data_IF_802764422555
#
_entry.id   IF_802764422555
#
_cell.length_a   1.000
_cell.length_b   1.000
_cell.length_c   1.000
_cell.angle_alpha   90.00
_cell.angle_beta   90.00
_cell.angle_gamma   90.00
#
_symmetry.space_group_name_H-M   'P 1'
#
loop_
_entity.id
_entity.type
_entity.pdbx_description
1 polymer ?
#
# COMPACT_ATOMS: atom_id res chain seq x y z
N UNK A 1 -29.69 -10.46 9.11
CA UNK A 1 -29.11 -9.24 7.98
C UNK A 1 -29.01 -8.25 9.23
N UNK A 2 -27.84 -8.12 10.10
CA UNK A 2 -27.28 -6.79 10.25
C UNK A 2 -27.52 -5.69 10.09
N UNK A 3 -27.67 -4.47 10.29
CA UNK A 3 -28.06 -3.03 10.20
C UNK A 3 -27.39 -2.42 9.54
N UNK A 4 -27.40 -2.17 7.92
CA UNK A 4 -26.26 -1.30 7.23
C UNK A 4 -26.71 -0.19 7.35
N UNK A 5 -25.61 0.94 8.08
CA UNK A 5 -25.48 2.13 8.52
C UNK A 5 -24.41 2.88 7.42
N UNK A 6 -23.63 1.97 6.89
CA UNK A 6 -22.76 2.43 5.56
C UNK A 6 -23.67 3.12 4.51
N UNK A 7 -23.11 4.52 4.34
CA UNK A 7 -23.69 4.99 2.67
C UNK A 7 -22.58 5.51 1.74
N UNK A 8 -23.60 5.82 0.52
CA UNK A 8 -22.71 5.48 -0.29
C UNK A 8 -21.42 4.85 -1.02
N UNK A 9 -21.76 3.51 -0.99
CA UNK A 9 -21.17 2.29 -0.94
C UNK A 9 -21.83 1.80 -2.36
N UNK A 10 -20.78 1.90 -3.47
CA UNK A 10 -20.80 1.14 -4.51
C UNK A 10 -20.42 -0.31 -4.67
N UNK A 11 -21.31 -0.82 -5.28
CA UNK A 11 -20.98 -2.34 -5.61
C UNK A 11 -20.83 -3.03 -6.28
N UNK A 12 -20.49 -3.61 -7.45
CA UNK A 12 -20.62 -3.56 -8.69
C UNK A 12 -20.32 -5.23 -9.17
N UNK A 13 -21.06 -6.42 -9.11
CA UNK A 13 -20.67 -7.92 -9.41
C UNK A 13 -21.17 -8.73 -8.50
N UNK A 14 -20.99 -9.57 -8.88
CA UNK A 14 -21.51 -10.94 -7.61
C UNK A 14 -21.02 -11.02 -6.70
N UNK A 15 -21.17 -10.74 -5.72
CA UNK A 15 -21.17 -10.84 -4.32
C UNK A 15 -20.23 -9.39 -4.03
N UNK A 16 -20.20 -8.77 -4.52
CA UNK A 16 -19.65 -7.43 -4.40
C UNK A 16 -19.17 -6.61 -2.90
N UNK A 17 -18.91 -6.79 -2.06
CA UNK A 17 -19.36 -5.83 -0.88
C UNK A 17 -20.00 -7.01 0.47
N UNK A 18 -20.20 -8.01 -0.74
CA UNK A 18 -20.77 -9.18 0.59
C UNK A 18 -20.34 -10.31 0.28
N UNK A 19 -19.26 -10.82 0.92
CA UNK A 19 -18.72 -12.01 0.25
C UNK A 19 -18.37 -13.05 1.65
N UNK A 20 -19.20 -12.59 2.79
CA UNK A 20 -19.17 -13.07 4.11
C UNK A 20 -18.39 -13.33 4.83
N UNK A 21 -17.11 -12.33 4.83
CA UNK A 21 -16.23 -12.34 5.37
C UNK A 21 -16.00 -10.68 5.67
N UNK A 22 -15.73 -9.31 4.70
CA UNK A 22 -15.41 -8.28 5.41
C UNK A 22 -16.73 -7.50 4.46
N UNK A 23 -17.97 -8.01 5.21
CA UNK A 23 -19.68 -7.81 4.11
C UNK A 23 -19.02 -6.19 5.16
N UNK A 24 -19.65 -4.77 3.84
CA UNK A 24 -19.55 -3.86 4.39
C UNK A 24 -21.09 -3.68 5.69
N UNK A 25 -20.87 -3.42 7.04
CA UNK A 25 -22.26 -2.71 7.92
C UNK A 25 -21.92 -1.58 8.08
N UNK A 26 -21.19 -0.49 8.23
CA UNK A 26 -21.04 0.67 8.71
C UNK A 26 -20.36 1.80 7.95
N UNK A 27 -18.84 0.74 6.78
CA UNK A 27 -18.23 1.54 6.01
C UNK A 27 -19.16 2.34 5.05
N UNK A 28 -18.52 3.72 4.94
CA UNK A 28 -19.21 4.53 4.18
C UNK A 28 -18.27 5.38 2.32
N UNK A 29 -18.52 5.35 1.48
CA UNK A 29 -17.86 6.25 0.59
C UNK A 29 -16.77 4.95 -0.20
N UNK A 30 -17.26 3.92 -0.25
CA UNK A 30 -16.56 2.28 -1.29
C UNK A 30 -16.88 2.32 -2.46
N UNK A 31 -15.87 1.93 -3.67
CA UNK A 31 -16.00 1.11 -4.43
C UNK A 31 -15.73 0.02 -4.65
N UNK A 32 -16.74 -0.99 -4.57
CA UNK A 32 -16.01 -2.45 -4.66
C UNK A 32 -16.49 -2.99 -6.20
N UNK A 33 -15.39 -3.03 -7.10
CA UNK A 33 -15.69 -4.02 -9.10
C UNK A 33 -15.14 -4.97 -9.00
N UNK A 34 -16.29 -5.96 -9.17
CA UNK A 34 -15.73 -7.25 -9.58
C UNK A 34 -16.07 -8.70 -8.81
N UNK A 35 -16.37 -9.62 -9.15
CA UNK A 35 -16.50 -10.93 -8.57
C UNK A 35 -16.17 -10.97 -7.44
N UNK A 36 -16.42 -11.26 -6.28
CA UNK A 36 -16.07 -11.29 -5.03
C UNK A 36 -15.46 -10.22 -4.69
N UNK A 37 -15.27 -8.74 -5.55
CA UNK A 37 -14.41 -7.60 -4.54
C UNK A 37 -15.13 -7.52 -3.25
N UNK A 38 -14.28 -7.13 -2.37
CA UNK A 38 -14.09 -7.55 -0.57
C UNK A 38 -13.20 -5.87 -0.08
N UNK A 39 -13.77 -5.56 0.40
CA UNK A 39 -13.44 -4.00 1.56
C UNK A 39 -12.16 -4.69 2.36
N UNK A 40 -11.61 -3.81 2.89
CA UNK A 40 -10.40 -4.27 3.62
C UNK A 40 -10.76 -4.72 5.04
N UNK A 41 -12.04 -4.48 5.09
CA UNK A 41 -12.55 -4.60 6.83
C UNK A 41 -14.22 -3.78 6.40
N UNK A 42 -15.00 -4.19 7.50
CA UNK A 42 -16.67 -4.30 7.42
C UNK A 42 -16.80 -2.78 7.71
N UNK A 43 -16.22 -1.81 8.52
CA UNK A 43 -16.44 -0.50 8.61
C UNK A 43 -15.53 0.54 8.12
N UNK A 44 -14.64 -0.15 6.83
CA UNK A 44 -13.32 0.96 6.21
C UNK A 44 -14.30 1.80 5.19
N UNK A 45 -13.91 3.04 5.50
CA UNK A 45 -14.80 4.04 4.58
C UNK A 45 -13.29 4.69 3.55
N UNK A 46 -13.62 5.11 2.20
CA UNK A 46 -13.33 6.03 1.55
C UNK A 46 -12.00 5.22 0.14
N UNK A 47 -12.79 3.39 0.63
CA UNK A 47 -11.55 2.56 -0.58
C UNK A 47 -12.07 2.08 -1.67
N UNK A 48 -11.30 1.64 -2.66
CA UNK A 48 -11.35 1.40 -3.62
C UNK A 48 -11.18 0.14 -4.25
N UNK A 49 -11.86 -1.11 -4.05
CA UNK A 49 -11.13 -1.98 -4.20
C UNK A 49 -11.66 -2.55 -6.01
N UNK A 50 -10.43 -3.22 -6.24
CA UNK A 50 -10.96 -3.81 -8.05
C UNK A 50 -10.25 -5.21 -8.11
N UNK A 51 -11.39 -5.97 -8.15
CA UNK A 51 -11.43 -7.56 -8.11
C UNK A 51 -11.17 -8.58 -6.64
N UNK A 52 -10.51 -9.69 -6.88
CA UNK A 52 -10.41 -10.22 -5.82
C UNK A 52 -8.88 -10.71 -5.26
N UNK A 53 -8.32 -11.58 -4.37
CA UNK A 53 -7.53 -12.47 -4.64
C UNK A 53 -7.17 -13.18 -5.56
N UNK A 54 -7.88 -13.71 -6.27
CA UNK A 54 -7.35 -13.84 -8.03
C UNK A 54 -6.85 -13.82 -8.77
N UNK A 55 -7.13 -12.06 -8.71
CA UNK A 55 -6.79 -11.60 -10.05
C UNK A 55 -5.44 -11.45 -10.21
N UNK A 56 -4.64 -12.07 -11.42
CA UNK A 56 -3.25 -11.77 -11.67
C UNK A 56 -2.86 -10.74 -12.24
N UNK A 57 -3.79 -9.82 -13.02
CA UNK A 57 -2.99 -8.27 -13.92
C UNK A 57 -4.04 -7.79 -13.73
N UNK A 58 -3.81 -6.41 -13.68
CA UNK A 58 -4.50 -5.01 -13.71
C UNK A 58 -3.87 -4.09 -14.80
N UNK A 59 -4.84 -3.99 -15.88
CA UNK A 59 -4.48 -4.11 -17.44
C UNK A 59 -5.15 -2.51 -17.51
N UNK A 60 -4.40 -1.78 -17.70
CA UNK A 60 -4.95 -0.40 -18.44
C UNK A 60 -3.87 0.19 -19.41
N UNK A 61 -4.10 0.79 -20.45
CA UNK A 61 -3.29 1.83 -21.39
C UNK A 61 -2.26 2.92 -20.09
N UNK A 62 -3.01 3.65 -19.57
CA UNK A 62 -2.20 4.67 -18.83
C UNK A 62 -1.67 3.84 -17.55
N UNK A 63 -0.56 3.67 -17.20
CA UNK A 63 0.69 3.30 -16.24
C UNK A 63 0.44 3.62 -14.60
N UNK A 64 0.24 5.13 -14.96
CA UNK A 64 0.29 6.17 -13.59
C UNK A 64 -0.62 6.85 -13.52
N UNK A 65 -0.91 6.52 -12.32
CA UNK A 65 -2.30 6.97 -11.65
C UNK A 65 -1.85 8.56 -10.82
N UNK A 66 -2.78 9.79 -11.19
CA UNK A 66 -2.07 10.66 -11.20
C UNK A 66 -2.62 11.37 -9.81
N UNK A 67 -2.08 11.80 -8.53
CA UNK A 67 -2.56 12.65 -7.29
C UNK A 67 -2.59 14.29 -7.17
N UNK A 68 -3.42 13.97 -6.51
CA UNK A 68 -3.68 15.69 -6.16
C UNK A 68 -1.69 15.78 -5.23
N UNK A 69 -1.09 16.66 -6.24
CA UNK A 69 -0.02 17.39 -5.64
C UNK A 69 0.33 18.82 -5.28
N UNK A 70 -0.89 19.26 -5.59
CA UNK A 70 -0.28 21.35 -5.73
C UNK A 70 0.66 21.87 -4.56
N UNK A 71 0.94 22.77 -4.66
CA UNK A 71 1.17 23.45 -3.61
C UNK A 71 0.66 24.01 -2.44
N UNK A 72 -0.68 24.28 -2.81
CA UNK A 72 -1.74 25.28 -2.24
C UNK A 72 -2.44 24.28 -1.55
N UNK A 73 -2.69 23.22 -1.60
CA UNK A 73 -2.74 21.77 -0.28
C UNK A 73 -2.08 21.26 0.27
N UNK A 74 -1.03 22.04 0.40
CA UNK A 74 -0.11 22.16 1.51
C UNK A 74 0.16 22.35 2.24
N UNK A 75 0.60 22.34 3.87
CA UNK A 75 1.26 23.16 4.73
C UNK A 75 2.21 22.56 5.51
N UNK A 76 3.30 23.20 6.01
CA UNK A 76 4.15 23.00 7.10
C UNK A 76 5.20 21.88 6.00
N UNK A 77 5.92 22.13 4.72
CA UNK A 77 6.24 21.77 3.96
C UNK A 77 8.15 21.60 4.15
N UNK A 78 8.38 20.28 4.58
CA UNK A 78 10.05 20.29 5.00
C UNK A 78 10.66 19.68 4.22
N UNK A 79 11.79 19.43 4.63
CA UNK A 79 12.48 18.28 3.58
C UNK A 79 13.00 16.88 4.21
N UNK A 80 12.22 15.82 3.58
CA UNK A 80 11.90 14.52 4.47
C UNK A 80 13.28 14.09 5.16
N UNK A 81 13.41 13.80 6.32
CA UNK A 81 14.59 13.29 6.72
C UNK A 81 14.62 11.87 6.31
N UNK A 82 14.07 11.21 6.11
CA UNK A 82 14.14 9.39 5.96
C UNK A 82 14.91 9.52 4.08
N UNK A 83 16.15 9.07 4.23
CA UNK A 83 16.67 9.24 2.90
C UNK A 83 17.68 7.77 3.05
N UNK A 84 18.95 8.30 2.59
CA UNK A 84 20.08 6.70 2.47
C UNK A 84 19.97 5.71 3.80
N UNK A 85 20.12 6.02 4.95
CA UNK A 85 20.61 5.32 6.25
C UNK A 85 18.50 4.50 6.46
N UNK A 86 17.42 5.21 6.13
CA UNK A 86 16.15 4.58 6.13
C UNK A 86 16.20 3.48 5.02
N UNK A 87 16.39 3.55 3.58
CA UNK A 87 16.41 2.49 2.50
C UNK A 87 17.77 1.47 3.00
N UNK A 88 18.81 1.62 3.70
CA UNK A 88 19.66 0.49 3.76
C UNK A 88 18.92 -0.40 4.81
N UNK A 89 17.86 -0.21 5.68
CA UNK A 89 17.97 -0.62 6.93
C UNK A 89 16.27 -1.47 6.29
N UNK A 90 15.98 -1.60 5.05
CA UNK A 90 14.71 -2.30 4.34
C UNK A 90 15.34 -3.98 4.16
N UNK A 91 14.58 -4.39 3.87
CA UNK A 91 15.21 -5.86 3.43
C UNK A 91 14.51 -6.49 2.65
N UNK A 92 14.84 -6.30 1.12
CA UNK A 92 14.72 -6.83 -0.33
C UNK A 92 14.51 -8.21 0.15
N UNK A 93 13.31 -9.18 0.04
CA UNK A 93 13.18 -10.60 -0.05
C UNK A 93 12.57 -11.41 -1.66
N UNK A 94 13.06 -12.54 -1.61
CA UNK A 94 12.35 -13.10 -2.50
C UNK A 94 11.40 -14.66 -1.71
N UNK A 95 9.93 -14.61 -2.19
CA UNK A 95 9.14 -15.44 -1.56
C UNK A 95 8.62 -16.24 -2.28
N UNK A 96 7.87 -17.43 -1.81
CA UNK A 96 7.03 -18.28 -2.79
C UNK A 96 5.46 -17.91 -2.14
N UNK A 97 4.77 -17.48 -2.50
CA UNK A 97 3.29 -17.21 -2.10
C UNK A 97 2.75 -18.68 -1.63
N UNK A 98 1.86 -18.70 -0.02
CA UNK A 98 1.40 -19.40 0.21
C UNK A 98 0.58 -18.58 1.33
N UNK A 99 -0.82 -18.81 0.12
CA UNK A 99 -1.63 -17.73 0.61
C UNK A 99 -2.75 -18.27 1.64
N UNK A 100 -3.61 -17.54 2.68
CA UNK A 100 -4.17 -18.40 4.02
C UNK A 100 -5.76 -18.65 3.49
N UNK A 101 -5.78 -18.02 2.24
CA UNK A 101 -7.19 -18.34 1.51
C UNK A 101 -7.23 -19.41 0.18
N UNK A 102 -5.98 -19.65 -0.31
CA UNK A 102 -5.41 -20.79 -1.60
C UNK A 102 -5.50 -20.27 -2.59
N UNK A 103 -5.40 -18.90 -2.82
CA UNK A 103 -5.55 -18.37 -4.16
C UNK A 103 -4.97 -18.56 -5.08
N UNK A 104 -5.05 -18.30 -6.38
CA UNK A 104 -4.12 -18.35 -7.59
C UNK A 104 -2.69 -18.33 -7.61
N UNK A 105 -2.53 -17.51 -6.95
CA UNK A 105 -0.97 -17.11 -6.77
C UNK A 105 0.21 -18.23 -5.97
N UNK A 106 -0.70 -19.13 -5.26
CA UNK A 106 -0.05 -19.89 -4.52
C UNK A 106 1.26 -20.58 -5.32
N UNK A 107 2.93 -20.91 -5.06
CA UNK A 107 3.44 -21.74 -5.76
C UNK A 107 4.20 -20.54 -6.86
N UNK A 108 3.80 -19.64 -6.67
CA UNK A 108 4.48 -18.53 -7.55
C UNK A 108 5.76 -17.82 -6.64
N UNK A 109 6.66 -17.40 -7.25
CA UNK A 109 7.65 -17.07 -6.69
C UNK A 109 7.50 -15.16 -7.21
N UNK A 110 8.05 -14.40 -6.20
CA UNK A 110 7.91 -13.14 -6.53
C UNK A 110 9.27 -12.43 -5.38
N UNK A 111 9.34 -11.21 -5.73
CA UNK A 111 9.78 -10.55 -5.16
C UNK A 111 9.41 -9.25 -4.56
N UNK A 112 9.79 -8.89 -3.56
CA UNK A 112 9.24 -7.62 -2.66
C UNK A 112 9.86 -7.31 -1.40
N UNK A 113 8.79 -7.16 0.02
CA UNK A 113 9.14 -7.03 1.32
C UNK A 113 7.62 -7.53 1.72
N UNK A 114 8.22 -7.69 3.64
CA UNK A 114 7.59 -8.21 4.63
C UNK A 114 6.67 -7.15 4.88
N UNK A 115 5.59 -6.55 5.06
CA UNK A 115 4.68 -5.95 5.60
C UNK A 115 5.05 -5.37 7.44
N UNK A 116 5.39 -6.67 8.07
CA UNK A 116 5.36 -6.95 9.23
C UNK A 116 6.66 -5.67 9.41
N UNK A 117 8.21 -6.00 8.54
CA UNK A 117 8.93 -5.24 8.71
C UNK A 117 9.00 -3.78 8.53
N UNK A 118 7.73 -3.21 7.28
CA UNK A 118 7.79 -1.84 7.07
C UNK A 118 7.27 -1.16 8.41
N UNK A 119 6.19 -1.75 8.60
CA UNK A 119 6.19 -1.64 9.91
C UNK A 119 6.77 -1.24 10.96
N UNK A 120 7.37 -2.48 11.64
CA UNK A 120 8.24 -2.07 12.33
C UNK A 120 9.46 -0.88 12.03
N UNK A 121 10.10 -1.05 10.58
CA UNK A 121 11.04 0.36 10.98
C UNK A 121 10.18 1.22 10.40
N UNK A 122 8.96 1.52 10.15
CA UNK A 122 8.38 2.78 10.76
C UNK A 122 8.10 3.12 12.18
N UNK A 123 7.68 2.19 12.98
CA UNK A 123 7.77 2.89 14.18
C UNK A 123 8.96 3.29 14.94
N UNK A 124 10.33 2.57 14.67
CA UNK A 124 11.56 2.47 14.83
C UNK A 124 12.23 3.78 14.55
N UNK A 125 11.90 4.66 13.20
CA UNK A 125 12.01 6.01 12.93
C UNK A 125 11.21 7.31 13.52
N UNK A 126 9.68 6.78 13.82
CA UNK A 126 9.05 8.25 13.83
C UNK A 126 8.09 7.77 12.23
N UNK A 127 8.28 7.32 11.79
CA UNK A 127 8.06 7.47 10.27
C UNK A 127 6.92 7.32 9.86
N UNK A 128 5.97 6.62 10.70
CA UNK A 128 4.41 6.26 10.14
C UNK A 128 3.72 7.45 9.43
N UNK A 129 3.69 8.22 9.40
CA UNK A 129 3.49 9.60 8.18
C UNK A 129 3.94 9.16 6.46
N UNK A 130 4.44 8.02 6.31
CA UNK A 130 4.77 7.45 5.18
C UNK A 130 4.04 6.53 4.98
N UNK A 131 2.97 5.85 5.81
CA UNK A 131 2.19 5.00 5.17
C UNK A 131 2.63 4.13 4.20
N UNK A 132 3.78 3.20 4.31
CA UNK A 132 4.21 2.15 3.87
C UNK A 132 2.84 0.63 4.09
N UNK A 133 2.99 0.74 4.90
CA UNK A 133 1.54 -0.81 5.71
C UNK A 133 0.12 0.43 5.27
N UNK A 134 -0.79 -0.54 4.96
CA UNK A 134 -2.23 -0.27 5.19
C UNK A 134 -2.88 -1.44 5.93
N UNK A 135 -2.85 -1.10 6.91
CA UNK A 135 -3.29 -2.20 8.33
C UNK A 135 -4.74 -1.49 9.00
N UNK A 136 -5.74 -1.32 8.28
CA UNK A 136 -6.90 -1.21 8.55
C UNK A 136 -7.74 -2.83 8.91
N UNK A 137 -6.98 -3.89 8.38
CA UNK A 137 -7.25 -5.00 8.40
C UNK A 137 -5.99 -5.63 9.49
N UNK A 138 -5.15 -5.66 10.67
CA UNK A 138 -4.76 -5.87 11.32
C UNK A 138 -4.18 -7.77 10.90
N UNK A 139 -5.65 -8.16 10.30
CA UNK A 139 -4.97 -9.93 9.87
C UNK A 139 -4.48 -9.64 8.53
N UNK A 140 -4.52 -8.86 7.53
CA UNK A 140 -4.02 -8.86 6.31
C UNK A 140 -3.44 -7.87 5.93
N UNK A 141 -1.77 -7.32 6.29
CA UNK A 141 -1.69 -6.32 6.03
C UNK A 141 -0.87 -5.53 4.51
N UNK A 142 -1.27 -5.39 3.83
CA UNK A 142 -1.04 -4.62 2.72
C UNK A 142 -0.01 -3.65 2.82
N UNK A 143 1.17 -3.73 1.74
CA UNK A 143 2.53 -3.05 1.34
C UNK A 143 2.21 -2.35 0.55
N UNK A 144 2.72 -0.58 0.88
CA UNK A 144 2.29 0.35 -0.61
C UNK A 144 4.38 1.06 -0.38
N UNK A 145 4.69 -0.04 -2.07
CA UNK A 145 5.80 0.44 -2.45
C UNK A 145 6.02 1.44 -3.11
N UNK A 146 4.83 2.19 -4.05
CA UNK A 146 5.02 3.29 -4.43
C UNK A 146 5.48 4.80 -2.99
N UNK A 147 4.65 4.59 -2.09
CA UNK A 147 5.49 5.55 -0.96
C UNK A 147 7.29 5.39 -0.41
N UNK A 148 7.83 4.39 -1.43
CA UNK A 148 9.46 4.56 -1.36
C UNK A 148 9.95 5.58 -2.02
N UNK A 149 8.84 5.68 -3.36
CA UNK A 149 9.92 6.63 -4.56
C UNK A 149 10.49 8.35 -3.95
N UNK A 150 9.49 8.65 -2.78
CA UNK A 150 9.91 9.76 -2.52
C UNK A 150 11.80 9.23 -1.32
N UNK A 151 11.34 8.51 -0.64
CA UNK A 151 12.81 8.27 0.35
C UNK A 151 13.97 7.47 -0.98
N UNK A 152 13.33 6.64 -1.58
CA UNK A 152 14.69 6.65 -3.15
C UNK A 152 15.49 7.69 -3.63
N UNK A 153 14.59 8.76 -3.70
CA UNK A 153 15.16 9.78 -4.52
C UNK A 153 16.12 10.59 -3.66
N UNK A 154 15.58 10.95 -2.08
CA UNK A 154 16.18 11.45 -1.24
C UNK A 154 17.50 10.59 -1.33
N UNK A 155 17.72 9.16 -1.01
CA UNK A 155 18.73 8.24 -1.02
C UNK A 155 19.81 8.54 -1.75
N UNK A 156 19.76 8.60 -3.22
CA UNK A 156 20.10 8.77 -4.10
C UNK A 156 21.03 10.46 -4.28
N UNK A 157 20.40 11.37 -3.47
CA UNK A 157 20.77 12.55 -3.63
C UNK A 157 21.82 12.51 -2.62
N UNK A 158 21.40 11.99 -1.46
CA UNK A 158 23.00 11.61 -0.44
C UNK A 158 23.81 10.75 -0.54
N UNK A 159 23.33 9.70 -1.17
CA UNK A 159 24.84 8.96 -1.96
C UNK A 159 25.73 9.61 -2.88
N UNK A 160 24.49 10.42 -3.85
CA UNK A 160 25.26 11.33 -4.86
C UNK A 160 26.61 12.40 -4.19
N UNK A 161 26.14 13.14 -3.36
CA UNK A 161 26.75 13.86 -2.25
C UNK A 161 27.69 13.27 -1.90
N UNK A 162 27.93 12.01 -1.29
CA UNK A 162 28.69 10.82 -0.44
C UNK A 162 30.31 10.74 -1.60
N UNK A 163 29.56 10.21 -2.77
CA UNK A 163 30.28 9.61 -3.97
C UNK A 163 31.50 11.52 -4.20
N UNK A 164 30.51 12.23 -4.54
CA UNK A 164 31.27 13.21 -5.28
C UNK A 164 32.52 13.84 -4.24
N UNK A 165 32.30 13.97 -2.25
CA UNK A 165 33.22 14.25 -1.48
C UNK A 165 34.12 13.25 -1.49
N UNK A 166 34.14 11.70 -1.91
CA UNK A 166 35.30 10.83 -1.74
C UNK A 166 36.23 11.58 -3.15
N UNK A 167 35.46 11.46 -4.32
CA UNK A 167 36.16 12.30 -5.60
C UNK A 167 37.60 13.41 -5.67
N UNK A 168 36.29 14.53 -4.63
CA UNK A 168 37.45 15.34 -3.92
C UNK A 168 38.71 15.29 -3.37
N UNK A 169 38.55 14.42 -3.00
CA UNK A 169 39.52 14.20 -1.72
C UNK A 169 40.78 13.49 -2.20
N UNK A 170 40.49 12.62 -3.35
CA UNK A 170 41.48 12.06 -4.10
C UNK A 170 42.15 12.89 -5.55
#
# INVERSE_FOLDING_TARGET
YGTLTGANNTAIGYQAGYTGTNNITSGANNLLLGYNAQASSATVSNEITLGNSSIASLRCNVQTISSLSDARDKTNVVDLPQGLDFINKLRPVKFEWATRDGNGKDGSYEAGFIAQDFQQLQKDNNADYLKLVMDENPDRLEASYGKLVPILVKAIQELTIKVNKLKSND
#
